data_IF_644919605510
#
_entry.id   IF_644919605510
#
_cell.length_a   1.000
_cell.length_b   1.000
_cell.length_c   1.000
_cell.angle_alpha   90.00
_cell.angle_beta   90.00
_cell.angle_gamma   90.00
#
_symmetry.space_group_name_H-M   'P 1'
#
loop_
_entity.id
_entity.type
_entity.pdbx_description
1 polymer ?
#
# COMPACT_ATOMS: atom_id res chain seq x y z
N UNK A 1 11.20 4.09 6.89
CA UNK A 1 10.06 3.32 6.69
C UNK A 1 9.12 3.45 6.81
N UNK A 2 8.59 3.63 8.13
CA UNK A 2 7.10 4.30 8.12
C UNK A 2 6.04 4.95 6.79
N UNK A 3 6.95 6.22 6.67
CA UNK A 3 6.41 7.15 5.32
C UNK A 3 6.47 6.32 4.10
N UNK A 4 7.77 5.40 3.77
CA UNK A 4 6.98 4.11 2.64
C UNK A 4 6.20 3.79 2.05
N UNK A 5 5.73 3.14 3.65
CA UNK A 5 4.74 2.15 4.24
C UNK A 5 2.96 3.13 3.57
N UNK A 6 3.07 4.39 4.32
CA UNK A 6 2.17 5.00 3.72
C UNK A 6 1.90 5.41 2.73
N UNK A 7 3.07 6.00 1.68
CA UNK A 7 3.19 5.99 1.06
C UNK A 7 2.65 5.02 -0.29
N UNK A 8 2.92 4.17 0.01
CA UNK A 8 2.32 2.56 -0.72
C UNK A 8 0.82 2.35 -0.44
N UNK A 9 0.40 2.74 1.26
CA UNK A 9 -1.03 2.24 1.16
C UNK A 9 -1.75 3.46 1.06
N UNK A 10 -1.46 4.35 0.79
CA UNK A 10 -2.45 5.68 0.34
C UNK A 10 -2.28 5.48 -1.37
N UNK A 11 -1.37 5.57 -2.08
CA UNK A 11 -0.90 5.26 -3.29
C UNK A 11 -1.96 4.49 -4.30
N UNK A 12 -1.64 2.93 -3.32
CA UNK A 12 -2.77 2.19 -3.63
C UNK A 12 -3.90 2.79 -3.51
N UNK A 13 -5.01 3.21 -2.81
CA UNK A 13 -6.06 3.74 -2.32
C UNK A 13 -6.52 4.97 -3.36
N UNK A 14 -5.34 5.91 -3.60
CA UNK A 14 -5.48 7.07 -4.79
C UNK A 14 -5.81 6.61 -6.69
N UNK A 15 -5.09 4.97 -6.36
CA UNK A 15 -4.74 3.93 -7.70
C UNK A 15 -6.04 3.78 -8.24
N UNK A 16 -7.21 2.99 -7.30
CA UNK A 16 -7.99 2.59 -7.18
C UNK A 16 -8.90 3.36 -7.21
N UNK A 17 -8.71 4.73 -6.25
CA UNK A 17 -10.23 5.23 -6.50
C UNK A 17 -10.15 6.06 -7.94
N UNK A 18 -8.78 6.57 -8.85
CA UNK A 18 -8.99 6.87 -10.17
C UNK A 18 -9.69 5.96 -10.78
N UNK A 19 -9.25 4.77 -10.33
CA UNK A 19 -9.25 3.43 -11.53
C UNK A 19 -11.38 3.08 -11.63
N UNK A 20 -11.74 3.65 -10.12
CA UNK A 20 -13.21 3.81 -10.09
C UNK A 20 -13.73 5.03 -10.63
N UNK A 21 -12.98 6.41 -10.56
CA UNK A 21 -13.86 7.44 -11.20
C UNK A 21 -14.12 7.38 -13.00
N UNK A 22 -13.06 6.55 -13.26
CA UNK A 22 -12.36 6.41 -14.88
C UNK A 22 -13.45 5.28 -15.34
N UNK A 23 -14.35 4.43 -14.08
CA UNK A 23 -14.87 3.21 -14.87
C UNK A 23 -14.28 1.93 -15.53
N UNK A 24 -12.90 2.32 -15.92
CA UNK A 24 -12.15 1.18 -16.07
C UNK A 24 -11.80 0.15 -14.71
N UNK A 25 -12.08 0.34 -13.61
CA UNK A 25 -12.33 -0.66 -12.78
C UNK A 25 -13.37 -1.69 -12.97
N UNK A 26 -14.74 -1.46 -13.41
CA UNK A 26 -16.02 -2.16 -13.90
C UNK A 26 -15.18 -2.93 -15.19
N UNK A 27 -14.49 -3.12 -15.85
CA UNK A 27 -13.46 -3.76 -17.15
C UNK A 27 -12.52 -4.79 -16.92
N UNK A 28 -12.18 -4.37 -15.28
CA UNK A 28 -11.26 -5.48 -14.69
C UNK A 28 -11.87 -6.28 -13.65
N UNK A 29 -11.48 -7.74 -13.56
CA UNK A 29 -12.26 -8.63 -13.39
C UNK A 29 -11.72 -7.79 -11.49
N UNK A 30 -12.87 -7.95 -10.66
CA UNK A 30 -12.87 -7.89 -9.49
C UNK A 30 -11.57 -8.89 -8.64
N UNK A 31 -11.93 -10.10 -9.02
CA UNK A 31 -10.72 -10.86 -8.10
C UNK A 31 -9.13 -10.09 -8.68
N UNK A 32 -8.98 -8.99 -10.02
CA UNK A 32 -7.72 -9.07 -9.78
C UNK A 32 -7.36 -7.63 -9.01
N UNK A 33 -8.38 -6.88 -9.09
CA UNK A 33 -8.57 -5.32 -8.38
C UNK A 33 -8.48 -5.99 -6.40
N UNK A 34 -8.87 -7.03 -6.54
CA UNK A 34 -8.61 -7.41 -5.30
C UNK A 34 -7.72 -7.93 -4.54
N UNK A 35 -7.36 -8.94 -5.25
CA UNK A 35 -5.65 -9.21 -5.35
C UNK A 35 -4.59 -8.06 -4.83
N UNK A 36 -5.18 -7.22 -5.96
CA UNK A 36 -4.13 -6.25 -6.12
C UNK A 36 -4.34 -5.29 -4.47
N UNK A 37 -5.62 -5.15 -4.62
CA UNK A 37 -5.38 -4.28 -3.42
C UNK A 37 -5.04 -5.04 -1.84
N UNK A 38 -5.16 -6.24 -1.93
CA UNK A 38 -4.71 -7.15 -0.51
C UNK A 38 -3.04 -7.25 -1.03
N UNK A 39 -2.66 -7.85 -2.21
CA UNK A 39 -1.15 -7.41 -2.17
C UNK A 39 -0.53 -6.30 -1.33
N UNK A 40 -0.89 -5.28 -2.15
CA UNK A 40 -0.27 -4.21 -1.66
C UNK A 40 -0.28 -3.42 -0.22
N UNK A 41 -1.77 -3.79 0.78
CA UNK A 41 -2.02 -3.84 1.95
C UNK A 41 -0.69 -4.50 2.76
N UNK A 42 -0.74 -6.20 2.08
CA UNK A 42 0.03 -6.95 2.61
C UNK A 42 1.42 -6.26 2.50
N UNK A 43 1.85 -5.66 1.78
CA UNK A 43 3.18 -5.49 1.23
C UNK A 43 3.41 -3.67 2.54
N UNK A 44 2.23 -3.49 2.57
CA UNK A 44 2.03 -2.07 3.69
C UNK A 44 2.48 -2.58 4.90
N UNK A 45 1.65 -3.44 5.59
CA UNK A 45 1.83 -3.77 6.55
C UNK A 45 3.17 -4.38 7.37
N UNK A 46 3.77 -5.53 6.34
CA UNK A 46 5.67 -6.04 6.34
C UNK A 46 5.85 -4.74 6.55
N UNK A 47 5.87 -3.87 5.88
CA UNK A 47 7.07 -2.38 5.61
C UNK A 47 6.75 -2.19 6.99
N UNK A 48 5.68 -1.65 7.69
CA UNK A 48 5.19 -1.21 8.95
C UNK A 48 6.04 -2.21 10.26
N UNK A 49 5.73 -3.42 9.92
CA UNK A 49 6.02 -4.54 10.82
C UNK A 49 7.52 -4.70 11.44
N UNK A 50 8.74 -4.37 9.70
CA UNK A 50 9.76 -4.52 9.53
C UNK A 50 10.33 -3.40 10.30
N UNK A 51 9.76 -1.97 9.87
CA UNK A 51 9.70 -0.62 10.58
C UNK A 51 10.05 -0.92 12.04
N UNK A 52 9.04 -1.16 12.69
CA UNK A 52 8.54 -1.46 13.85
C UNK A 52 9.61 -2.60 15.32
N UNK A 53 9.69 -3.58 13.90
CA UNK A 53 10.52 -4.96 14.87
C UNK A 53 12.19 -4.38 14.64
N UNK A 54 12.92 -3.42 13.41
CA UNK A 54 14.12 -3.22 13.19
C UNK A 54 13.96 -1.35 13.61
N UNK A 55 13.89 -1.19 14.54
CA UNK A 55 13.60 0.46 14.70
C UNK A 55 15.20 1.07 14.52
N UNK A 56 15.79 1.83 13.69
CA UNK A 56 16.43 2.33 13.30
C UNK A 56 17.44 3.02 14.58
N UNK A 57 18.28 2.23 15.15
CA UNK A 57 18.81 2.77 16.37
C UNK A 57 19.37 4.39 15.68
N UNK A 58 18.79 5.32 17.31
CA UNK A 58 19.08 6.44 16.75
C UNK A 58 20.36 7.07 16.22
N UNK A 59 20.49 7.33 15.26
CA UNK A 59 22.20 8.27 14.83
C UNK A 59 21.55 9.04 15.75
N UNK A 60 22.54 9.40 16.84
CA UNK A 60 22.46 10.66 18.04
C UNK A 60 22.45 11.81 17.10
N UNK A 61 22.37 12.38 17.99
CA UNK A 61 21.88 14.25 17.94
C UNK A 61 23.52 14.29 17.30
#
# INVERSE_FOLDING_TARGET
MQYLALFVVLGTQIVRLILYMTEVAYMISETTLNLWTYTALGVGVALLLVSYLFPKKKQSA
#
